data_IF_134778321429
#
_entry.id   IF_134778321429
#
_cell.length_a   1.000
_cell.length_b   1.000
_cell.length_c   1.000
_cell.angle_alpha   90.00
_cell.angle_beta   90.00
_cell.angle_gamma   90.00
#
_symmetry.space_group_name_H-M   'P 1'
#
loop_
_entity.id
_entity.type
_entity.pdbx_description
1 polymer ?
#
# COMPACT_ATOMS: atom_id res chain seq x y z
N UNK A 1 16.92 -23.14 5.91
CA UNK A 1 16.53 -22.63 4.51
C UNK A 1 16.35 -21.22 4.31
N UNK A 2 16.97 -20.68 4.29
CA UNK A 2 16.73 -19.09 4.03
C UNK A 2 15.27 -18.71 3.11
N UNK A 3 14.37 -18.07 3.51
CA UNK A 3 12.90 -18.37 2.47
C UNK A 3 13.50 -16.78 2.34
N UNK A 4 13.45 -16.25 0.59
CA UNK A 4 13.72 -15.34 0.03
C UNK A 4 12.13 -14.43 0.19
N UNK A 5 12.52 -13.49 0.19
CA UNK A 5 11.35 -12.02 0.62
C UNK A 5 11.43 -11.80 -0.94
N UNK A 6 9.51 -11.14 -1.17
CA UNK A 6 9.61 -10.55 -2.50
C UNK A 6 8.77 -9.65 -1.89
N UNK A 7 9.43 -8.48 -2.65
CA UNK A 7 8.94 -6.59 -2.70
C UNK A 7 8.62 -6.04 -3.84
N UNK A 8 7.05 -6.46 -3.90
CA UNK A 8 6.85 -5.20 -5.40
C UNK A 8 6.21 -3.94 -5.02
N UNK A 9 6.82 -2.78 -5.14
CA UNK A 9 6.53 -1.48 -5.74
C UNK A 9 5.87 -0.88 -7.16
N UNK A 10 5.03 -0.13 -6.34
CA UNK A 10 3.76 0.20 -7.63
C UNK A 10 3.43 1.98 -6.74
N UNK A 11 3.77 2.46 -8.46
CA UNK A 11 3.12 3.66 -8.33
C UNK A 11 1.64 3.53 -8.86
N UNK A 12 1.06 3.94 -8.14
CA UNK A 12 -0.66 3.51 -8.66
C UNK A 12 -1.55 4.65 -9.43
N UNK A 13 -0.68 6.18 -9.26
CA UNK A 13 -1.22 7.53 -9.92
C UNK A 13 -2.56 7.44 -9.41
N UNK A 14 -3.23 7.09 -7.99
CA UNK A 14 -4.53 7.10 -7.72
C UNK A 14 -4.98 6.21 -7.38
N UNK A 15 -5.01 5.52 -5.95
CA UNK A 15 -5.54 3.92 -6.02
C UNK A 15 -7.23 3.55 -6.42
N UNK A 16 -7.89 4.39 -6.27
CA UNK A 16 -9.42 4.02 -6.82
C UNK A 16 -9.26 4.01 -8.63
N UNK A 17 -8.69 4.67 -8.91
CA UNK A 17 -8.57 4.50 -10.81
C UNK A 17 -7.68 3.54 -11.30
N UNK A 18 -6.60 2.75 -10.16
CA UNK A 18 -5.94 1.43 -10.36
C UNK A 18 -6.25 0.22 -10.17
N UNK A 19 -7.74 0.04 -8.93
CA UNK A 19 -8.35 -0.96 -8.63
C UNK A 19 -10.08 -1.51 -9.78
N UNK A 20 -9.93 0.13 -10.27
CA UNK A 20 -11.16 -0.33 -11.16
C UNK A 20 -10.95 -0.63 -12.34
N UNK A 21 -11.98 -2.01 -12.75
CA UNK A 21 -11.92 -2.66 -13.95
C UNK A 21 -12.59 -1.33 -14.66
N UNK A 22 -11.74 -1.80 -16.34
CA UNK A 22 -12.21 -0.54 -17.11
C UNK A 22 -12.10 -1.36 -18.49
N UNK A 23 -11.72 -2.72 -18.55
CA UNK A 23 -12.56 -3.58 -19.93
C UNK A 23 -11.93 -5.17 -19.38
N UNK A 24 -12.41 -6.01 -20.18
CA UNK A 24 -12.54 -7.19 -19.84
C UNK A 24 -10.72 -7.64 -19.97
N UNK A 25 -10.01 -6.86 -20.68
CA UNK A 25 -8.64 -7.03 -20.66
C UNK A 25 -7.84 -5.91 -19.67
N UNK A 26 -8.64 -5.18 -18.71
CA UNK A 26 -8.11 -4.59 -17.32
C UNK A 26 -8.99 -4.67 -16.70
N UNK A 27 -8.64 -5.39 -16.13
CA UNK A 27 -9.06 -5.62 -14.89
C UNK A 27 -9.15 -4.98 -13.60
N UNK A 28 -8.32 -4.15 -13.48
CA UNK A 28 -7.65 -3.50 -12.51
C UNK A 28 -6.54 -4.05 -12.20
N UNK A 29 -6.09 -3.37 -10.14
CA UNK A 29 -4.86 -3.80 -10.03
C UNK A 29 -5.45 -5.12 -9.26
N UNK A 30 -6.89 -5.38 -8.50
CA UNK A 30 -7.10 -6.13 -7.48
C UNK A 30 -6.70 -7.71 -7.91
N UNK A 31 -7.20 -8.05 -9.27
CA UNK A 31 -6.64 -9.28 -9.87
C UNK A 31 -5.26 -9.94 -9.31
N UNK A 32 -4.52 -8.72 -10.06
CA UNK A 32 -2.84 -8.88 -9.29
C UNK A 32 -2.64 -9.15 -8.11
N UNK A 33 -3.27 -8.38 -6.90
CA UNK A 33 -3.01 -8.33 -5.64
C UNK A 33 -3.02 -9.91 -5.11
N UNK A 34 -4.73 -10.49 -5.78
CA UNK A 34 -4.71 -11.70 -5.53
C UNK A 34 -3.36 -12.72 -5.53
N UNK A 35 -3.23 -12.47 -7.06
CA UNK A 35 -2.38 -13.67 -7.36
C UNK A 35 -0.70 -13.41 -7.20
N UNK A 36 -0.54 -12.34 -6.85
CA UNK A 36 1.13 -11.96 -6.67
C UNK A 36 1.28 -13.24 -5.75
N UNK A 37 3.18 -13.24 -5.80
CA UNK A 37 3.87 -14.28 -5.00
C UNK A 37 4.73 -12.92 -4.08
N UNK A 38 4.36 -12.02 -4.00
CA UNK A 38 4.91 -10.99 -2.94
C UNK A 38 4.57 -11.00 -1.50
N UNK A 39 5.24 -10.92 -0.76
CA UNK A 39 5.32 -10.79 0.63
C UNK A 39 5.04 -9.22 1.04
N UNK A 40 5.30 -8.82 0.70
CA UNK A 40 5.01 -6.79 0.88
C UNK A 40 4.97 -6.10 -0.57
N UNK A 41 4.12 -5.11 -0.59
CA UNK A 41 3.81 -4.34 -1.78
C UNK A 41 3.63 -3.15 -1.44
N UNK A 42 4.40 -2.29 -2.07
CA UNK A 42 4.35 -0.70 -1.68
C UNK A 42 4.09 0.14 -2.76
N UNK A 43 3.27 0.81 -2.04
CA UNK A 43 2.07 2.04 -3.04
C UNK A 43 2.54 3.68 -3.12
N UNK A 44 2.72 3.98 -3.79
CA UNK A 44 3.24 5.56 -3.76
C UNK A 44 1.75 6.30 -4.67
N UNK A 45 1.81 7.38 -4.49
CA UNK A 45 0.38 8.43 -5.13
C UNK A 45 -0.68 7.41 -5.05
N UNK A 46 -1.26 7.06 -3.82
CA UNK A 46 -2.37 6.44 -3.43
C UNK A 46 -3.81 7.78 -3.74
N UNK A 47 -3.04 8.87 -3.25
CA UNK A 47 -4.54 10.14 -3.76
C UNK A 47 -5.82 9.95 -2.94
N UNK A 48 -5.52 9.24 -2.17
CA UNK A 48 -6.66 8.79 -1.06
C UNK A 48 -6.49 8.66 0.53
N UNK A 49 -7.26 9.02 1.29
CA UNK A 49 -7.61 9.15 2.57
C UNK A 49 -7.63 7.54 3.12
N UNK A 50 -7.24 7.64 4.62
CA UNK A 50 -7.45 6.33 4.66
C UNK A 50 -8.76 5.42 4.83
N UNK A 51 -9.75 5.82 4.87
CA UNK A 51 -11.23 5.26 4.44
C UNK A 51 -11.05 4.78 2.74
N UNK A 52 -11.40 5.62 1.64
CA UNK A 52 -11.08 5.68 0.36
C UNK A 52 -9.92 4.68 0.07
N UNK A 53 -8.70 4.13 0.80
CA UNK A 53 -7.81 3.41 0.49
C UNK A 53 -8.24 2.17 1.09
N UNK A 54 -8.67 2.11 2.05
CA UNK A 54 -9.46 0.90 2.90
C UNK A 54 -10.48 -0.01 1.62
N UNK A 55 -11.23 1.25 1.49
CA UNK A 55 -12.39 0.67 0.36
C UNK A 55 -11.84 0.50 -1.14
N UNK A 56 -10.74 1.01 -1.16
CA UNK A 56 -10.15 0.41 -2.82
C UNK A 56 -9.28 -0.62 -2.61
N UNK A 57 -9.32 -1.21 -1.06
CA UNK A 57 -8.09 -2.52 -1.44
C UNK A 57 -9.01 -3.63 -0.67
N UNK A 58 -10.50 -3.38 0.03
CA UNK A 58 -11.05 -3.96 0.94
C UNK A 58 -10.94 -5.63 0.07
N UNK A 59 -11.40 -5.82 -0.70
CA UNK A 59 -10.84 -7.13 -1.44
C UNK A 59 -9.36 -7.80 -0.45
N UNK A 60 -8.51 -6.96 -0.92
CA UNK A 60 -7.25 -7.50 -0.27
C UNK A 60 -6.88 -7.76 0.97
N UNK A 61 -7.84 -6.79 1.87
CA UNK A 61 -7.73 -6.88 3.27
C UNK A 61 -8.31 -8.02 3.50
N UNK A 62 -9.95 -8.48 2.85
CA UNK A 62 -10.49 -9.40 2.84
C UNK A 62 -9.47 -10.90 3.06
N UNK A 63 -8.88 -11.02 2.11
CA UNK A 63 -7.74 -12.07 1.76
C UNK A 63 -7.00 -11.79 2.61
N UNK A 64 -6.72 -11.61 4.17
CA UNK A 64 -5.55 -11.16 5.17
C UNK A 64 -4.29 -10.47 4.88
N UNK A 65 -4.27 -9.43 3.60
CA UNK A 65 -3.25 -8.43 3.80
C UNK A 65 -3.97 -7.87 5.06
N UNK A 66 -2.27 -6.72 5.77
CA UNK A 66 -2.48 -5.78 6.55
C UNK A 66 -2.16 -4.75 5.59
N UNK A 67 -2.50 -3.14 6.29
CA UNK A 67 -2.71 -2.14 5.25
C UNK A 67 -2.06 -1.31 6.77
N UNK A 68 -1.22 -0.45 6.05
CA UNK A 68 -0.49 0.86 6.94
C UNK A 68 -0.32 1.88 6.03
N UNK A 69 -0.65 3.35 5.90
CA UNK A 69 -0.46 4.22 5.00
C UNK A 69 -0.31 5.42 5.76
N UNK A 70 0.71 6.58 4.70
CA UNK A 70 0.50 7.62 5.68
C UNK A 70 -0.39 8.66 4.25
N UNK A 71 -1.54 9.12 4.71
CA UNK A 71 -2.82 10.21 3.72
C UNK A 71 -1.87 11.46 3.72
N UNK A 72 -1.84 12.38 2.42
CA UNK A 72 -1.72 13.41 2.32
C UNK A 72 -2.24 14.62 3.02
N UNK A 73 -1.48 15.30 3.25
CA UNK A 73 -2.15 16.54 3.99
C UNK A 73 -3.14 17.20 2.64
N UNK A 74 -2.90 17.02 1.29
CA UNK A 74 -3.39 17.94 0.43
C UNK A 74 -4.38 16.77 -0.36
N UNK A 75 -5.94 17.28 -0.48
CA UNK A 75 -6.53 15.92 -0.75
C UNK A 75 -6.37 15.82 -2.29
N UNK A 76 -5.94 14.44 -3.22
CA UNK A 76 -6.13 13.98 -4.43
C UNK A 76 -4.35 13.95 -4.35
N UNK A 77 -3.56 14.63 -3.42
CA UNK A 77 -1.69 14.73 -4.01
C UNK A 77 -0.87 13.60 -2.93
N UNK A 78 0.02 12.95 -3.74
CA UNK A 78 0.84 12.45 -2.75
C UNK A 78 -0.19 10.82 -1.66
N UNK A 79 0.61 10.66 -0.84
CA UNK A 79 -0.34 9.41 -0.28
C UNK A 79 0.52 8.09 -0.69
N UNK A 80 0.94 7.75 0.49
CA UNK A 80 1.51 6.12 0.51
C UNK A 80 1.34 5.19 1.80
N UNK A 81 1.32 3.96 1.01
CA UNK A 81 0.96 3.10 1.69
C UNK A 81 1.71 1.46 1.35
N UNK A 82 1.57 0.39 2.33
CA UNK A 82 2.17 -0.67 2.13
C UNK A 82 1.35 -1.56 2.78
N UNK A 83 1.07 -2.52 2.13
CA UNK A 83 0.36 -4.14 2.36
C UNK A 83 1.02 -5.28 2.42
N UNK A 84 1.29 -6.08 2.95
CA UNK A 84 1.92 -7.01 3.82
C UNK A 84 1.36 -8.36 4.15
N UNK A 85 1.40 -9.06 4.20
CA UNK A 85 1.03 -10.49 4.05
C UNK A 85 1.29 -10.86 5.82
N UNK A 86 1.97 -10.44 6.41
CA UNK A 86 2.15 -10.78 7.94
C UNK A 86 1.75 -9.31 8.63
N UNK A 87 1.76 -9.76 9.98
CA UNK A 87 1.05 -7.98 10.79
C UNK A 87 2.38 -7.24 10.80
N UNK A 88 2.11 -6.00 11.02
CA UNK A 88 3.48 -5.31 11.28
C UNK A 88 3.34 -5.29 12.69
N UNK A 89 4.96 -4.95 13.43
CA UNK A 89 4.96 -4.58 14.33
C UNK A 89 5.11 -3.49 14.83
N UNK A 90 5.96 -2.73 13.97
CA UNK A 90 5.74 -0.99 14.60
C UNK A 90 5.61 -0.15 13.19
N UNK A 91 5.44 0.90 13.25
CA UNK A 91 5.01 1.49 11.66
C UNK A 91 5.43 3.08 11.95
N UNK A 92 6.18 3.60 10.91
CA UNK A 92 6.70 4.80 11.35
C UNK A 92 6.13 5.90 10.14
N UNK A 93 5.86 6.81 10.17
CA UNK A 93 5.40 7.80 9.13
C UNK A 93 6.14 8.82 9.19
N UNK A 94 6.81 9.44 8.42
CA UNK A 94 7.33 10.63 7.74
C UNK A 94 9.24 9.87 8.34
N UNK A 95 10.13 10.75 7.87
CA UNK A 95 11.72 10.61 7.71
C UNK A 95 12.43 10.96 9.19
N UNK A 96 11.67 11.45 10.08
CA UNK A 96 12.49 12.25 11.28
C UNK A 96 12.65 13.71 10.12
N UNK A 97 12.18 14.49 9.42
CA UNK A 97 12.28 15.37 8.69
C UNK A 97 10.83 16.41 9.17
N UNK A 98 10.91 17.54 9.95
CA UNK A 98 9.20 18.29 10.10
C UNK A 98 8.59 18.75 8.63
N UNK A 99 9.23 18.55 7.67
CA UNK A 99 8.61 19.15 6.49
C UNK A 99 8.31 17.95 5.46
N UNK A 100 8.18 16.72 5.86
CA UNK A 100 7.58 15.39 5.46
C UNK A 100 6.59 15.39 6.33
N UNK A 101 6.50 14.98 7.21
CA UNK A 101 5.77 14.75 8.39
C UNK A 101 4.60 14.34 8.21
N UNK A 102 3.82 15.42 7.68
CA UNK A 102 2.52 15.64 6.91
C UNK A 102 2.27 15.63 5.57
N UNK A 103 3.18 15.12 4.60
CA UNK A 103 3.07 15.25 3.35
C UNK A 103 2.56 13.81 3.08
N UNK A 104 2.88 12.87 3.46
CA UNK A 104 1.96 11.41 2.78
C UNK A 104 3.36 10.71 2.18
N UNK A 105 4.29 11.00 2.11
CA UNK A 105 5.24 10.41 1.50
C UNK A 105 6.43 9.51 1.67
N UNK A 106 6.38 9.05 3.39
CA UNK A 106 6.75 8.49 3.73
C UNK A 106 5.97 7.55 5.23
N UNK A 107 6.25 6.07 4.93
CA UNK A 107 5.86 5.39 5.65
C UNK A 107 6.41 3.99 5.55
N UNK A 108 7.02 3.42 6.97
CA UNK A 108 7.88 2.72 7.14
C UNK A 108 7.30 1.76 8.21
N UNK A 109 7.83 0.06 7.73
CA UNK A 109 7.21 -0.86 8.60
C UNK A 109 7.85 -2.48 8.87
N UNK A 110 7.90 -2.46 10.44
CA UNK A 110 8.36 -3.70 10.79
C UNK A 110 7.43 -4.81 10.53
N UNK A 111 7.98 -6.09 9.87
CA UNK A 111 7.11 -7.28 9.48
C UNK A 111 7.31 -8.60 10.25
N UNK A 112 6.59 -8.43 11.12
CA UNK A 112 6.80 -9.70 12.32
C UNK A 112 7.21 -10.84 11.95
N UNK A 113 7.63 -11.31 10.39
CA UNK A 113 8.63 -12.60 9.89
C UNK A 113 9.44 -12.33 8.90
N UNK A 114 10.00 -11.44 9.06
CA UNK A 114 11.13 -10.93 8.06
C UNK A 114 11.84 -10.20 8.45
N UNK A 115 13.07 -11.23 9.76
CA UNK A 115 14.59 -10.39 9.72
C UNK A 115 15.27 -12.13 9.91
#
# INVERSE_FOLDING_TARGET
MTRSIKVSTVNVNGIRAAVKERSPENLGMLPWVKETAADVVCLQETRADDDQLADALAPALADGWHLSSAAPNVKGRNGVAVLSRTPFEEIRIGCGAEEFASHGRYVEVDTAGVT
#
